data_IF_534869934688
#
_entry.id   IF_534869934688
#
_cell.length_a   1.000
_cell.length_b   1.000
_cell.length_c   1.000
_cell.angle_alpha   90.00
_cell.angle_beta   90.00
_cell.angle_gamma   90.00
#
_symmetry.space_group_name_H-M   'P 1'
#
loop_
_entity.id
_entity.type
_entity.pdbx_description
1 polymer ?
#
# COMPACT_ATOMS: atom_id res chain seq x y z
N UNK A 1 8.73 11.82 47.72
CA UNK A 1 7.43 11.26 47.71
C UNK A 1 6.50 12.60 48.38
N UNK A 2 6.82 13.77 47.81
CA UNK A 2 5.55 14.08 47.21
C UNK A 2 5.05 14.47 46.20
N UNK A 3 5.57 13.60 45.50
CA UNK A 3 4.82 13.48 43.95
C UNK A 3 4.07 12.42 43.66
N UNK A 4 3.57 11.62 44.71
CA UNK A 4 2.07 10.80 44.36
C UNK A 4 1.02 11.58 44.84
N UNK A 5 1.02 12.46 45.70
CA UNK A 5 0.08 13.23 46.10
C UNK A 5 -0.55 13.79 45.45
N UNK A 6 0.13 14.24 44.07
CA UNK A 6 -0.84 15.03 43.26
C UNK A 6 -1.42 14.83 41.51
N UNK A 7 -1.35 13.03 41.19
CA UNK A 7 -2.00 12.34 40.39
C UNK A 7 -1.07 12.64 38.89
N UNK A 8 -0.06 13.09 39.58
CA UNK A 8 1.14 13.26 37.67
C UNK A 8 1.84 12.14 37.46
N UNK A 9 0.80 11.67 36.23
CA UNK A 9 2.15 10.41 35.90
C UNK A 9 3.60 10.67 35.53
N UNK A 10 3.93 9.80 35.69
CA UNK A 10 5.60 9.62 35.52
C UNK A 10 5.71 9.92 33.97
N UNK A 11 6.93 10.73 33.43
CA UNK A 11 7.25 10.79 32.34
C UNK A 11 7.58 9.57 31.75
N UNK A 12 6.77 9.45 30.27
CA UNK A 12 7.42 8.48 29.49
C UNK A 12 8.90 8.60 29.28
N UNK A 13 9.61 7.86 29.82
CA UNK A 13 10.83 8.18 29.15
C UNK A 13 10.74 7.55 27.45
N UNK A 14 10.77 8.52 26.50
CA UNK A 14 10.97 8.32 25.32
C UNK A 14 12.27 7.75 25.19
N UNK A 15 12.53 6.91 24.49
CA UNK A 15 13.67 6.03 23.97
C UNK A 15 14.30 6.98 22.90
N UNK A 16 15.51 8.20 22.97
CA UNK A 16 15.84 8.51 21.71
C UNK A 16 16.21 7.59 21.03
N UNK A 17 15.35 7.60 19.47
CA UNK A 17 15.91 6.81 18.40
C UNK A 17 17.29 7.09 18.11
N UNK A 18 18.08 6.08 18.52
CA UNK A 18 19.49 6.30 17.69
C UNK A 18 19.15 6.15 16.14
N UNK A 19 19.41 7.23 15.03
CA UNK A 19 19.38 6.43 13.90
C UNK A 19 21.01 5.56 13.73
N UNK A 20 20.52 4.19 13.26
CA UNK A 20 21.43 3.47 12.55
C UNK A 20 21.63 3.69 11.48
N UNK A 21 22.65 3.96 10.94
CA UNK A 21 23.15 4.01 9.53
C UNK A 21 22.99 2.82 9.35
N UNK A 22 21.94 1.96 8.24
CA UNK A 22 22.12 0.62 8.20
C UNK A 22 22.95 0.29 6.78
N UNK A 23 23.78 -0.17 7.27
CA UNK A 23 24.51 -0.62 6.20
C UNK A 23 23.40 -1.54 5.20
N UNK A 24 22.43 -1.37 4.25
CA UNK A 24 21.68 -2.21 3.87
C UNK A 24 22.20 -3.20 2.90
N UNK A 25 23.11 -4.49 3.02
CA UNK A 25 23.75 -5.12 1.70
C UNK A 25 22.36 -5.96 0.92
N UNK A 26 22.22 -4.85 -0.30
CA UNK A 26 21.41 -5.38 -1.16
C UNK A 26 21.75 -6.44 -2.42
N UNK A 27 21.30 -7.68 -2.40
CA UNK A 27 22.10 -8.38 -3.35
C UNK A 27 21.26 -7.56 -4.72
N UNK A 28 22.12 -7.51 -5.49
CA UNK A 28 22.07 -6.85 -7.20
C UNK A 28 22.33 -7.77 -8.23
N UNK A 29 21.73 -7.60 -9.17
CA UNK A 29 22.14 -8.70 -10.38
C UNK A 29 22.66 -8.30 -10.97
N UNK A 30 24.22 -8.78 -11.57
CA UNK A 30 25.35 -8.47 -12.49
C UNK A 30 24.54 -8.25 -14.01
N UNK A 31 23.87 -8.60 -14.45
CA UNK A 31 23.64 -8.53 -15.66
C UNK A 31 22.25 -8.14 -15.89
N UNK A 32 21.42 -7.34 -14.46
CA UNK A 32 20.55 -6.58 -14.84
C UNK A 32 20.16 -6.09 -13.28
N UNK A 33 20.68 -4.79 -13.63
CA UNK A 33 20.97 -4.29 -12.13
C UNK A 33 19.51 -4.21 -11.61
N UNK A 34 18.68 -3.39 -12.39
CA UNK A 34 17.55 -3.51 -12.42
C UNK A 34 16.51 -3.95 -11.06
N UNK A 35 16.56 -5.42 -11.69
CA UNK A 35 15.38 -6.18 -10.80
C UNK A 35 16.06 -5.90 -9.79
N UNK A 36 15.05 -6.40 -9.22
CA UNK A 36 15.12 -6.61 -7.53
C UNK A 36 14.63 -7.94 -7.00
N UNK A 37 15.90 -8.10 -5.93
CA UNK A 37 15.43 -9.42 -5.24
C UNK A 37 14.24 -9.76 -4.28
N UNK A 38 13.40 -10.93 -4.82
CA UNK A 38 12.49 -10.73 -4.64
C UNK A 38 12.22 -11.99 -3.14
N UNK A 39 11.40 -11.84 -2.13
CA UNK A 39 11.67 -13.14 -1.52
C UNK A 39 10.21 -13.12 -0.63
N UNK A 40 8.97 -14.03 -1.00
CA UNK A 40 8.17 -14.01 -0.10
C UNK A 40 7.27 -15.43 -0.17
N UNK A 41 7.30 -16.15 1.08
CA UNK A 41 7.01 -17.52 1.52
C UNK A 41 6.13 -18.04 0.79
N UNK A 42 6.48 -19.08 0.25
CA UNK A 42 5.95 -20.02 -0.73
C UNK A 42 5.78 -19.76 -2.12
N UNK A 43 6.66 -18.59 -2.47
CA UNK A 43 7.23 -18.14 -3.89
C UNK A 43 8.48 -18.67 -3.76
N UNK A 44 8.77 -18.50 -5.35
CA UNK A 44 10.66 -18.50 -5.66
C UNK A 44 11.08 -16.93 -5.43
N UNK A 45 11.94 -17.31 -4.78
CA UNK A 45 12.88 -16.46 -4.36
C UNK A 45 13.92 -16.09 -5.79
N UNK A 46 14.15 -14.64 -5.70
CA UNK A 46 15.07 -14.53 -6.90
C UNK A 46 15.20 -13.16 -7.53
N UNK A 47 16.07 -12.59 -8.27
CA UNK A 47 15.77 -11.50 -9.39
C UNK A 47 14.80 -11.48 -9.72
N UNK A 48 13.43 -10.53 -9.54
CA UNK A 48 11.80 -10.23 -10.81
C UNK A 48 11.45 -8.99 -10.71
N UNK A 49 11.04 -8.67 -11.75
CA UNK A 49 9.83 -7.53 -11.85
C UNK A 49 8.64 -7.94 -11.19
N UNK A 50 7.99 -7.41 -10.61
CA UNK A 50 6.34 -7.40 -10.75
C UNK A 50 5.70 -6.71 -11.54
N UNK A 51 4.84 -6.92 -11.96
CA UNK A 51 3.70 -6.31 -12.96
C UNK A 51 2.90 -5.64 -12.44
N UNK A 52 2.41 -4.58 -12.53
CA UNK A 52 1.09 -3.79 -11.84
C UNK A 52 0.42 -3.78 -13.13
N UNK A 53 -0.73 -4.10 -13.04
CA UNK A 53 -1.54 -3.94 -14.09
C UNK A 53 -2.86 -2.93 -13.57
N UNK A 54 -3.63 -2.20 -14.70
CA UNK A 54 -4.58 -1.62 -14.20
C UNK A 54 -5.96 -1.51 -15.08
N UNK A 55 -7.08 -2.29 -14.84
CA UNK A 55 -8.05 -2.28 -15.71
C UNK A 55 -9.76 -1.97 -15.14
N UNK A 56 -10.45 -1.73 -16.48
CA UNK A 56 -11.54 -1.29 -16.78
C UNK A 56 -12.62 -2.21 -15.99
N UNK A 57 -13.03 -1.61 -14.95
CA UNK A 57 -13.91 -2.64 -14.75
C UNK A 57 -15.08 -2.90 -15.40
N UNK A 58 -15.91 -1.85 -15.63
CA UNK A 58 -16.82 -1.52 -16.84
C UNK A 58 -16.59 -2.80 -18.14
N UNK A 59 -15.51 -2.92 -18.82
CA UNK A 59 -15.32 -3.45 -20.15
C UNK A 59 -14.28 -4.86 -19.92
N UNK A 60 -13.38 -4.97 -18.87
CA UNK A 60 -12.03 -5.29 -18.77
C UNK A 60 -10.99 -5.66 -19.35
N UNK A 61 -10.80 -3.78 -19.68
CA UNK A 61 -10.00 -3.67 -20.93
C UNK A 61 -9.00 -3.42 -19.92
N UNK A 62 -7.42 -3.59 -20.56
CA UNK A 62 -6.28 -2.90 -19.67
C UNK A 62 -5.92 -2.18 -20.43
N UNK A 63 -6.02 -0.76 -19.20
CA UNK A 63 -5.59 0.19 -19.21
C UNK A 63 -4.04 0.55 -18.83
N UNK A 64 -3.59 -0.05 -18.02
CA UNK A 64 -2.05 0.62 -17.93
C UNK A 64 -1.70 -0.79 -17.35
N UNK A 65 -0.22 -0.85 -18.03
CA UNK A 65 0.75 -1.80 -17.64
C UNK A 65 2.27 -0.91 -17.28
N UNK A 66 2.40 -1.32 -16.10
CA UNK A 66 3.67 -1.05 -15.20
C UNK A 66 4.05 -1.98 -14.57
N UNK A 67 6.05 -2.01 -14.56
CA UNK A 67 7.17 -2.94 -14.32
C UNK A 67 7.96 -2.21 -13.18
N UNK A 68 8.16 -2.70 -11.65
CA UNK A 68 8.65 -2.05 -10.87
C UNK A 68 9.80 -3.73 -10.76
N UNK A 69 11.02 -2.89 -9.83
CA UNK A 69 11.92 -3.96 -9.50
C UNK A 69 11.17 -4.76 -8.02
N UNK A 70 11.49 -6.22 -8.38
CA UNK A 70 10.52 -7.24 -7.06
C UNK A 70 10.77 -7.19 -5.94
N UNK A 71 11.88 -6.26 -5.02
CA UNK A 71 11.70 -5.19 -3.65
C UNK A 71 10.90 -4.18 -3.63
N UNK A 72 10.43 -3.49 -4.74
CA UNK A 72 9.99 -2.57 -4.56
C UNK A 72 7.73 -2.77 -4.27
N UNK A 73 7.52 -2.37 -2.64
CA UNK A 73 6.28 -2.55 -2.45
C UNK A 73 4.62 -2.37 -3.63
N UNK A 74 4.05 -3.49 -3.38
CA UNK A 74 3.17 -2.99 -4.37
C UNK A 74 2.59 -2.00 -4.31
N UNK A 75 2.13 -1.38 -3.08
CA UNK A 75 1.46 0.04 -3.14
C UNK A 75 1.93 1.23 -3.48
N UNK A 76 3.33 0.95 -3.90
CA UNK A 76 4.58 2.50 -3.88
C UNK A 76 3.69 3.05 -5.50
N UNK A 77 3.91 2.06 -6.31
CA UNK A 77 4.13 2.70 -7.67
C UNK A 77 2.26 3.18 -7.89
N UNK A 78 1.57 2.97 -7.01
CA UNK A 78 -0.58 3.14 -7.53
C UNK A 78 -0.24 4.16 -7.47
N UNK A 79 -0.60 5.62 -6.96
CA UNK A 79 -0.45 6.52 -6.82
C UNK A 79 -0.31 7.22 -8.38
N UNK A 80 1.21 7.10 -8.23
CA UNK A 80 1.62 7.30 -9.98
C UNK A 80 0.63 6.91 -11.08
N UNK A 81 0.64 5.71 -10.79
CA UNK A 81 -0.12 4.89 -11.85
C UNK A 81 -1.34 5.91 -12.29
N UNK A 82 -2.41 6.02 -11.04
CA UNK A 82 -3.49 7.20 -10.98
C UNK A 82 -3.02 8.43 -12.12
N UNK A 83 -2.13 9.08 -11.33
CA UNK A 83 -1.63 10.18 -12.12
C UNK A 83 -1.66 9.90 -13.28
N UNK A 84 -0.61 9.11 -13.74
CA UNK A 84 -0.48 8.57 -15.39
C UNK A 84 -1.81 8.73 -15.90
N UNK A 85 -2.64 7.76 -15.24
CA UNK A 85 -4.29 7.66 -16.59
C UNK A 85 -4.81 8.66 -17.17
N UNK A 86 -5.06 9.89 -15.32
CA UNK A 86 -5.69 10.82 -15.79
C UNK A 86 -5.09 11.45 -16.35
N UNK A 87 -3.87 11.90 -16.29
CA UNK A 87 -3.02 12.73 -17.46
C UNK A 87 -2.88 11.97 -18.62
N UNK A 88 -2.62 11.18 -19.16
CA UNK A 88 -2.29 10.67 -20.51
C UNK A 88 -3.27 10.26 -21.13
N UNK A 89 -4.10 9.64 -20.39
CA UNK A 89 -5.27 8.69 -21.30
C UNK A 89 -6.68 9.97 -21.10
N UNK A 90 -6.28 11.37 -20.18
CA UNK A 90 -7.65 11.76 -20.21
C UNK A 90 -8.75 11.26 -19.24
N UNK A 91 -8.59 10.46 -18.50
CA UNK A 91 -9.29 9.16 -17.97
C UNK A 91 -10.09 9.62 -16.62
N UNK A 92 -11.30 10.55 -16.24
CA UNK A 92 -11.72 10.66 -15.08
C UNK A 92 -12.03 9.35 -14.09
N UNK A 93 -11.15 8.87 -13.29
CA UNK A 93 -11.63 7.71 -12.41
C UNK A 93 -12.20 8.33 -10.86
N UNK A 94 -13.80 7.59 -10.90
CA UNK A 94 -14.67 7.54 -9.97
C UNK A 94 -14.27 6.59 -8.85
N UNK A 95 -14.31 5.35 -8.86
CA UNK A 95 -13.97 4.52 -8.50
C UNK A 95 -12.61 3.60 -8.74
N UNK A 96 -11.93 2.91 -7.06
CA UNK A 96 -10.66 2.32 -7.03
C UNK A 96 -11.01 0.75 -6.44
N UNK A 97 -10.73 -0.10 -7.12
CA UNK A 97 -10.82 -1.50 -6.23
C UNK A 97 -8.98 -1.87 -6.45
N UNK A 98 -8.44 -2.54 -4.68
CA UNK A 98 -7.10 -3.17 -5.38
C UNK A 98 -7.16 -4.06 -4.12
N UNK A 99 -6.37 -5.12 -4.15
CA UNK A 99 -6.17 -6.03 -3.15
C UNK A 99 -5.61 -4.93 -1.36
N UNK A 100 -5.87 -5.91 -0.26
CA UNK A 100 -5.83 -5.27 1.18
C UNK A 100 -4.15 -4.86 1.00
N UNK A 101 -3.21 -5.62 0.23
CA UNK A 101 -1.68 -4.88 0.42
C UNK A 101 -1.66 -3.26 0.17
N UNK A 102 -2.70 -3.10 -1.03
CA UNK A 102 -2.69 -1.47 -1.20
C UNK A 102 -3.44 -0.40 -0.09
N UNK A 103 -4.32 -1.23 1.23
CA UNK A 103 -4.66 -0.31 2.17
C UNK A 103 -4.00 0.48 2.73
N UNK A 104 -3.23 1.46 2.58
CA UNK A 104 -2.33 2.35 3.72
C UNK A 104 -3.13 3.92 3.74
N UNK A 105 -2.87 4.49 4.42
CA UNK A 105 -3.44 5.38 4.98
C UNK A 105 -3.09 6.22 3.96
N UNK A 106 -1.67 6.51 3.52
CA UNK A 106 -1.42 7.30 2.50
C UNK A 106 -1.90 7.39 0.56
N UNK A 107 -2.45 5.82 0.51
CA UNK A 107 -3.56 5.69 -0.57
C UNK A 107 -5.05 6.38 -0.13
N UNK A 108 -5.30 5.78 0.51
CA UNK A 108 -6.81 5.94 1.00
C UNK A 108 -6.54 7.59 1.10
N UNK A 109 -6.16 8.50 1.94
CA UNK A 109 -5.76 10.04 1.89
C UNK A 109 -5.37 10.71 0.82
N UNK A 110 -5.39 10.41 -0.45
CA UNK A 110 -4.62 10.27 -1.49
C UNK A 110 -6.02 10.78 -2.46
N UNK A 111 -6.44 9.35 -2.31
CA UNK A 111 -7.98 8.93 -2.87
C UNK A 111 -8.77 9.69 -2.70
N UNK A 112 -9.09 9.70 -1.23
CA UNK A 112 -10.25 10.27 -0.81
C UNK A 112 -10.17 11.95 -1.20
N UNK A 113 -8.86 12.85 -1.25
CA UNK A 113 -8.49 13.92 -1.66
C UNK A 113 -8.43 14.61 -2.74
N UNK A 114 -9.25 13.38 -4.07
CA UNK A 114 -9.82 13.04 -5.15
C UNK A 114 -10.97 12.67 -5.32
N UNK A 115 -11.82 12.65 -4.63
CA UNK A 115 -13.57 12.05 -4.13
C UNK A 115 -12.79 11.46 -5.26
N UNK A 116 -12.48 10.15 -4.97
CA UNK A 116 -11.88 8.48 -5.59
C UNK A 116 -12.23 7.42 -4.64
N UNK A 117 -13.71 7.11 -4.78
CA UNK A 117 -13.90 5.39 -3.59
C UNK A 117 -13.47 4.77 -3.65
N UNK A 118 -12.61 4.81 -2.94
CA UNK A 118 -11.42 2.96 -2.75
C UNK A 118 -12.15 1.77 -1.77
N UNK A 119 -11.50 0.81 -2.66
CA UNK A 119 -12.39 -0.22 -1.81
C UNK A 119 -10.74 -1.77 -2.12
N UNK A 120 -11.26 -1.76 -0.79
CA UNK A 120 -9.98 -2.94 -0.66
C UNK A 120 -10.97 -4.28 -0.03
N UNK A 121 -10.40 -5.66 -0.11
CA UNK A 121 -10.99 -6.35 1.03
C UNK A 121 -10.22 -6.20 2.55
N UNK A 122 -11.40 -6.77 3.30
CA UNK A 122 -10.42 -6.77 4.92
C UNK A 122 -10.07 -7.28 5.19
N UNK A 123 -8.88 -7.06 5.70
CA UNK A 123 -7.87 -7.88 6.24
C UNK A 123 -8.18 -8.85 7.50
N UNK A 124 -8.71 -9.71 7.49
CA UNK A 124 -9.04 -10.89 8.11
C UNK A 124 -8.18 -10.75 9.28
N UNK A 125 -8.57 -10.08 10.62
CA UNK A 125 -7.37 -9.33 11.41
C UNK A 125 -7.06 -10.82 12.39
N UNK A 126 -5.91 -11.46 12.19
CA UNK A 126 -5.23 -12.38 13.08
C UNK A 126 -5.02 -11.72 14.45
N UNK A 127 -5.51 -12.11 15.54
CA UNK A 127 -6.04 -11.78 16.25
C UNK A 127 -4.57 -10.79 17.21
N UNK A 128 -3.88 -9.75 17.06
CA UNK A 128 -2.82 -9.17 17.86
C UNK A 128 -3.68 -8.24 19.24
N UNK A 129 -2.93 -8.56 20.03
CA UNK A 129 -4.31 -8.01 21.29
C UNK A 129 -4.12 -6.30 20.87
N UNK A 130 -5.74 -5.86 21.49
CA UNK A 130 -6.36 -4.71 22.13
C UNK A 130 -5.28 -3.65 21.96
N UNK A 131 -5.54 -2.64 20.71
CA UNK A 131 -5.63 -1.09 21.19
C UNK A 131 -6.50 -0.67 19.92
N UNK A 132 -7.78 -0.22 20.84
CA UNK A 132 -9.07 -0.16 20.47
C UNK A 132 -8.39 1.57 19.42
N UNK A 133 -8.75 1.48 18.64
CA UNK A 133 -8.52 2.69 17.30
C UNK A 133 -10.23 2.45 17.07
N UNK A 134 -10.53 4.51 16.91
CA UNK A 134 -11.86 4.51 16.79
C UNK A 134 -12.08 3.99 15.29
N UNK A 135 -13.69 3.86 14.79
CA UNK A 135 -13.78 3.10 13.73
C UNK A 135 -14.05 4.21 12.94
N UNK A 136 -12.97 3.43 11.58
CA UNK A 136 -13.08 4.47 10.04
C UNK A 136 -14.54 4.27 9.61
N UNK A 137 -15.31 4.89 8.53
CA UNK A 137 -16.27 4.86 8.45
C UNK A 137 -16.87 3.15 7.47
N UNK A 138 -17.75 2.60 7.40
CA UNK A 138 -18.39 1.30 7.17
C UNK A 138 -17.87 0.91 5.49
N UNK A 139 -16.66 0.44 5.36
CA UNK A 139 -16.11 -0.24 4.08
C UNK A 139 -16.93 -1.10 3.52
N UNK A 140 -17.78 -0.44 2.15
CA UNK A 140 -18.28 -1.56 1.05
C UNK A 140 -17.48 -2.95 0.90
N UNK A 141 -17.54 -3.67 1.19
CA UNK A 141 -16.75 -4.85 1.12
C UNK A 141 -17.25 -5.27 -0.67
N UNK A 142 -16.51 -5.29 -1.69
CA UNK A 142 -16.51 -5.98 -3.20
C UNK A 142 -15.88 -6.96 -3.33
N UNK A 143 -16.19 -8.13 -4.00
CA UNK A 143 -15.06 -9.42 -4.53
C UNK A 143 -13.84 -8.95 -5.44
N UNK A 144 -13.08 -8.51 -4.98
CA UNK A 144 -11.77 -7.73 -5.78
C UNK A 144 -11.10 -9.24 -5.92
N UNK A 145 -10.51 -9.82 -7.17
CA UNK A 145 -9.76 -11.07 -7.84
C UNK A 145 -8.32 -10.27 -7.74
N UNK A 146 -7.66 -9.62 -6.79
CA UNK A 146 -5.88 -9.77 -6.84
C UNK A 146 -5.35 -8.83 -8.33
N UNK A 147 -6.59 -8.05 -9.30
CA UNK A 147 -6.37 -6.93 -10.46
C UNK A 147 -6.68 -5.69 -9.42
N UNK A 148 -6.15 -4.84 -10.20
CA UNK A 148 -6.21 -3.49 -9.55
C UNK A 148 -7.70 -2.78 -10.76
N UNK A 149 -9.03 -2.32 -10.21
CA UNK A 149 -9.81 -2.19 -10.99
C UNK A 149 -10.28 -1.04 -11.25
N UNK A 150 -10.23 -0.37 -11.73
CA UNK A 150 -10.66 1.13 -12.12
C UNK A 150 -12.23 1.07 -12.77
N UNK A 151 -13.10 1.83 -12.16
CA UNK A 151 -14.49 2.52 -12.75
C UNK A 151 -14.34 3.77 -13.34
N UNK A 152 -14.60 3.72 -14.68
CA UNK A 152 -14.19 5.19 -15.17
C UNK A 152 -15.23 6.06 -15.84
N UNK A 153 -15.70 6.81 -16.24
CA UNK A 153 -16.75 7.76 -17.31
C UNK A 153 -16.47 7.26 -18.39
#
# INVERSE_FOLDING_TARGET
NQLEAEGKSKPVRCRKWKEKAETINRRESKTDPESGFYKRKGKAEGMHYLSHETVNSNNGIIIDVAATAGNVPDSKPYIERIDYIEKNLGLKIQEACADSGYDTNLINQQLSERDIDFYTPERTEQKRGTTEFQSAPEKKSFPCTGLTELQIQ
#
